data_IF_286086611153
#
_entry.id   IF_286086611153
#
_cell.length_a   1.000
_cell.length_b   1.000
_cell.length_c   1.000
_cell.angle_alpha   90.00
_cell.angle_beta   90.00
_cell.angle_gamma   90.00
#
_symmetry.space_group_name_H-M   'P 1'
#
loop_
_entity.id
_entity.type
_entity.pdbx_description
1 polymer ?
#
# COMPACT_ATOMS: atom_id res chain seq x y z
N UNK A 1 25.18 6.98 -2.66
CA UNK A 1 24.59 5.78 -2.00
C UNK A 1 24.01 5.16 -2.23
N UNK A 2 23.49 3.50 -1.81
CA UNK A 2 22.99 2.50 -2.61
C UNK A 2 22.01 2.08 -1.35
N UNK A 3 20.99 2.90 -1.87
CA UNK A 3 19.85 2.66 -0.54
C UNK A 3 20.39 0.95 -0.37
N UNK A 4 19.67 0.40 0.89
CA UNK A 4 20.06 -0.74 1.45
C UNK A 4 18.23 -1.84 0.87
N UNK A 5 18.61 -2.75 0.24
CA UNK A 5 17.49 -3.69 -0.22
C UNK A 5 16.43 -3.75 1.21
N UNK A 6 15.57 -3.69 0.43
CA UNK A 6 14.34 -3.56 1.90
C UNK A 6 13.50 -4.85 1.45
N UNK A 7 13.45 -5.60 2.40
CA UNK A 7 12.17 -6.93 2.88
C UNK A 7 10.97 -6.30 3.65
N UNK A 8 9.93 -6.87 2.88
CA UNK A 8 8.97 -6.40 3.48
C UNK A 8 7.87 -7.27 3.35
N UNK A 9 7.86 -8.44 4.14
CA UNK A 9 7.01 -9.47 4.09
C UNK A 9 5.65 -9.13 3.76
N UNK A 10 4.43 -10.10 3.35
CA UNK A 10 3.31 -9.42 2.68
C UNK A 10 2.68 -10.77 4.31
N UNK A 11 1.18 -9.77 4.69
CA UNK A 11 0.80 -10.33 5.82
C UNK A 11 -0.27 -11.52 5.07
N UNK A 12 -0.25 -11.13 4.06
CA UNK A 12 -1.61 -12.64 3.50
C UNK A 12 -0.69 -13.76 3.56
N UNK A 13 0.32 -14.27 3.75
CA UNK A 13 0.92 -15.28 4.04
C UNK A 13 1.10 -15.92 5.27
N UNK A 14 0.90 -14.77 6.36
CA UNK A 14 0.95 -15.21 7.77
C UNK A 14 -0.56 -16.06 8.38
N UNK A 15 -0.28 -16.55 9.63
CA UNK A 15 -1.39 -16.98 10.10
C UNK A 15 -2.01 -16.44 11.00
N UNK A 16 -3.70 -16.20 10.09
CA UNK A 16 -4.28 -15.27 10.82
C UNK A 16 -4.88 -15.28 11.82
N UNK A 17 -5.08 -16.21 12.07
CA UNK A 17 -5.54 -16.56 13.71
C UNK A 17 -4.14 -15.92 15.01
N UNK A 18 -3.16 -15.89 14.66
CA UNK A 18 -1.77 -15.31 15.40
C UNK A 18 -1.75 -14.15 14.57
N UNK A 19 -2.10 -12.93 13.51
CA UNK A 19 -1.39 -12.12 13.16
C UNK A 19 -0.43 -11.51 13.33
N UNK A 20 -0.74 -10.60 14.96
CA UNK A 20 0.42 -9.79 15.13
C UNK A 20 1.53 -10.42 16.03
N UNK A 21 1.32 -11.77 16.14
CA UNK A 21 2.54 -12.25 16.82
C UNK A 21 3.25 -13.08 15.66
N UNK A 22 3.03 -13.46 14.22
CA UNK A 22 3.68 -13.46 13.59
C UNK A 22 4.05 -12.57 12.80
N UNK A 23 3.18 -11.04 12.26
CA UNK A 23 4.30 -10.08 12.20
C UNK A 23 5.81 -9.49 13.42
N UNK A 24 5.39 -9.54 14.51
CA UNK A 24 6.67 -9.10 16.00
C UNK A 24 7.34 -10.32 15.28
N UNK A 25 7.08 -11.59 14.88
CA UNK A 25 8.20 -12.44 14.56
C UNK A 25 8.87 -11.99 13.41
N UNK A 26 7.85 -11.28 12.63
CA UNK A 26 8.88 -10.87 11.19
C UNK A 26 9.81 -9.61 11.71
N UNK A 27 9.24 -9.09 12.59
CA UNK A 27 10.22 -7.65 13.10
C UNK A 27 11.39 -8.20 13.69
N UNK A 28 11.14 -8.85 14.52
CA UNK A 28 12.46 -9.57 14.94
C UNK A 28 13.45 -10.66 14.41
N UNK A 29 12.91 -10.98 13.06
CA UNK A 29 13.66 -11.54 12.41
C UNK A 29 14.46 -10.60 10.79
N UNK A 30 14.38 -9.43 11.00
CA UNK A 30 14.96 -8.40 10.42
C UNK A 30 13.89 -7.70 9.10
N UNK A 31 12.74 -7.75 9.06
CA UNK A 31 12.08 -7.39 7.99
C UNK A 31 12.28 -5.66 8.33
N UNK A 32 11.93 -5.01 7.42
CA UNK A 32 12.13 -3.74 7.61
C UNK A 32 10.98 -3.07 7.30
N UNK A 33 9.82 -3.50 6.64
CA UNK A 33 8.50 -3.01 6.22
C UNK A 33 7.51 -4.50 6.71
N UNK A 34 6.32 -3.94 7.09
CA UNK A 34 4.84 -5.03 6.62
C UNK A 34 4.44 -4.81 5.87
N UNK A 35 3.94 -5.80 4.42
CA UNK A 35 3.55 -5.68 3.04
C UNK A 35 1.74 -6.06 3.36
N UNK A 36 1.16 -5.05 2.97
CA UNK A 36 -0.63 -5.22 3.00
C UNK A 36 -1.28 -4.98 2.11
N UNK A 37 -1.80 -6.04 1.32
CA UNK A 37 -2.45 -5.96 0.35
C UNK A 37 -4.16 -6.46 0.44
N UNK A 38 -4.48 -5.15 -0.17
CA UNK A 38 -5.98 -5.01 0.30
C UNK A 38 -6.56 -5.13 -1.03
N UNK A 39 -7.65 -6.43 -0.56
CA UNK A 39 -8.58 -6.78 -2.00
C UNK A 39 -9.66 -6.50 -1.86
N UNK A 40 -10.42 -6.01 -2.59
CA UNK A 40 -12.17 -5.91 -2.58
C UNK A 40 -12.92 -6.69 -3.49
N UNK A 41 -12.45 -7.44 -3.87
CA UNK A 41 -12.97 -8.90 -4.55
C UNK A 41 -13.78 -7.94 -6.06
N UNK A 42 -13.59 -6.79 -6.40
CA UNK A 42 -13.89 -6.06 -7.50
C UNK A 42 -12.69 -5.85 -8.90
N UNK A 43 -11.93 -5.34 -8.04
CA UNK A 43 -10.44 -5.32 -8.52
C UNK A 43 -9.62 -5.86 -8.99
N UNK A 44 -9.97 -7.25 -7.88
CA UNK A 44 -9.04 -8.18 -8.02
C UNK A 44 -10.30 -9.55 -7.23
N UNK A 45 -10.02 -10.61 -7.75
CA UNK A 45 -10.86 -11.53 -7.65
C UNK A 45 -11.32 -12.76 -5.93
N UNK A 46 -10.85 -11.55 -5.36
CA UNK A 46 -10.54 -12.19 -3.82
C UNK A 46 -10.58 -10.81 -2.99
N UNK A 47 -10.86 -11.13 -1.32
CA UNK A 47 -11.09 -10.42 -0.69
C UNK A 47 -10.36 -10.53 0.56
N UNK A 48 -9.70 -9.23 1.09
CA UNK A 48 -8.74 -9.64 2.11
C UNK A 48 -9.08 -8.95 3.59
N UNK A 49 -8.73 -7.84 4.05
CA UNK A 49 -8.69 -6.85 5.42
C UNK A 49 -8.83 -5.53 4.91
N UNK A 50 -9.47 -5.00 6.20
CA UNK A 50 -9.77 -3.45 5.88
C UNK A 50 -8.79 -2.77 6.68
N UNK A 51 -9.20 -1.47 6.84
CA UNK A 51 -8.20 -0.89 7.57
C UNK A 51 -8.63 -0.92 8.91
N UNK A 52 -9.71 -1.63 9.87
CA UNK A 52 -9.57 -2.34 11.09
C UNK A 52 -8.56 -3.19 11.60
N UNK A 53 -7.73 -3.84 10.42
CA UNK A 53 -6.54 -4.59 11.12
C UNK A 53 -5.53 -3.61 10.62
N UNK A 54 -5.31 -3.15 10.20
CA UNK A 54 -4.14 -1.99 10.16
C UNK A 54 -4.25 -1.20 11.10
N UNK A 55 -5.68 -1.29 11.47
CA UNK A 55 -5.60 -0.27 12.97
C UNK A 55 -5.13 -1.27 14.22
N UNK A 56 -5.37 -2.09 14.41
CA UNK A 56 -5.11 -3.07 15.29
C UNK A 56 -3.41 -3.36 15.46
N UNK A 57 -2.95 -3.67 14.10
CA UNK A 57 -1.39 -3.93 14.03
C UNK A 57 -0.65 -2.44 14.32
N UNK A 58 -1.02 -1.52 14.03
CA UNK A 58 0.05 -0.58 14.30
C UNK A 58 -0.03 -0.06 15.67
N UNK A 59 -1.01 -0.40 16.34
CA UNK A 59 -1.08 -0.28 18.28
C UNK A 59 0.02 -1.47 18.35
N UNK A 60 0.66 -2.71 17.98
CA UNK A 60 1.59 -3.37 18.58
C UNK A 60 3.07 -3.72 17.51
N UNK A 61 2.99 -2.93 16.20
CA UNK A 61 3.94 -3.11 15.46
C UNK A 61 5.29 -1.80 15.47
N UNK A 62 6.47 -2.14 15.59
CA UNK A 62 6.82 -1.06 15.14
C UNK A 62 7.60 -0.49 14.27
N UNK A 63 7.38 -1.29 12.94
CA UNK A 63 7.81 -1.20 11.84
C UNK A 63 6.86 -0.50 10.83
N UNK A 64 7.01 0.10 9.91
CA UNK A 64 6.06 0.31 8.98
C UNK A 64 5.15 0.02 8.30
N UNK A 65 3.99 -0.13 8.25
CA UNK A 65 2.67 -0.77 7.34
C UNK A 65 2.41 -0.18 6.21
N UNK A 66 3.11 -1.00 4.77
CA UNK A 66 2.96 -0.50 3.22
C UNK A 66 1.84 -1.21 2.63
N UNK A 67 0.68 0.08 2.77
CA UNK A 67 -0.75 -0.70 2.25
C UNK A 67 -0.66 -0.46 0.75
N UNK A 68 -1.32 -1.72 0.04
CA UNK A 68 -1.23 -1.61 -1.19
C UNK A 68 -2.71 -2.23 -1.60
N UNK A 69 -3.29 -0.84 -2.22
CA UNK A 69 -4.65 -0.99 -2.27
C UNK A 69 -4.87 -1.89 -4.01
N UNK A 70 -5.40 -2.75 -3.69
CA UNK A 70 -5.99 -3.79 -5.04
C UNK A 70 -7.22 -3.53 -5.11
N UNK A 71 -7.74 -2.29 -4.83
CA UNK A 71 -9.57 -1.83 -4.78
C UNK A 71 -9.79 -1.30 -6.23
N UNK A 72 -11.21 -1.13 -6.21
CA UNK A 72 -11.87 -0.22 -7.39
C UNK A 72 -11.78 1.65 -6.55
N UNK A 73 -12.14 1.50 -5.63
CA UNK A 73 -11.98 3.09 -5.09
C UNK A 73 -10.83 3.52 -4.11
N UNK A 74 -9.68 3.59 -4.59
CA UNK A 74 -8.64 4.11 -3.95
C UNK A 74 -8.58 5.51 -2.78
N UNK A 75 -9.21 6.13 -4.09
CA UNK A 75 -9.68 7.55 -3.64
C UNK A 75 -10.57 7.94 -1.89
N UNK A 76 -11.87 6.96 -2.37
CA UNK A 76 -12.30 7.30 -0.63
C UNK A 76 -11.51 6.27 0.40
N UNK A 77 -10.75 5.01 0.19
CA UNK A 77 -10.52 3.88 1.23
C UNK A 77 -9.29 4.72 1.69
N UNK A 78 -8.33 4.97 0.93
CA UNK A 78 -6.82 5.39 1.06
C UNK A 78 -7.01 6.32 2.38
N UNK A 79 -7.50 7.51 2.82
CA UNK A 79 -7.45 8.57 4.05
C UNK A 79 -7.80 7.34 4.31
N UNK A 80 -8.84 6.38 5.26
CA UNK A 80 -9.29 5.52 6.55
C UNK A 80 -7.93 4.66 6.25
N UNK A 81 -7.10 4.58 5.53
CA UNK A 81 -6.05 3.29 5.87
C UNK A 81 -5.02 4.52 6.56
N UNK A 82 -4.53 5.69 5.72
CA UNK A 82 -3.98 6.66 6.68
C UNK A 82 -4.31 6.78 8.12
N UNK A 83 -5.59 7.28 8.16
CA UNK A 83 -5.93 7.37 9.71
C UNK A 83 -5.97 5.69 10.56
N UNK A 84 -6.05 4.73 9.93
CA UNK A 84 -5.41 3.47 10.51
C UNK A 84 -4.20 3.29 10.68
N UNK A 85 -2.98 4.09 10.73
CA UNK A 85 -1.63 4.41 10.45
C UNK A 85 -0.81 3.66 9.36
N UNK A 86 -1.49 3.48 8.52
CA UNK A 86 -0.70 3.12 7.20
C UNK A 86 0.63 4.34 6.92
N UNK A 87 1.97 3.22 6.75
CA UNK A 87 2.65 4.41 6.75
C UNK A 87 3.42 4.72 4.77
N UNK A 88 2.52 4.18 4.27
CA UNK A 88 2.65 4.10 2.63
C UNK A 88 1.52 3.48 2.37
N UNK A 89 0.87 4.15 1.07
CA UNK A 89 -0.68 3.98 0.41
C UNK A 89 0.03 4.27 -1.27
N UNK A 90 -0.02 2.57 -1.73
CA UNK A 90 -0.25 2.33 -3.12
C UNK A 90 -1.31 2.00 -3.71
N UNK A 91 -1.53 2.71 -4.92
CA UNK A 91 -2.32 1.99 -5.46
C UNK A 91 -2.48 1.92 -7.25
N UNK A 92 -3.28 1.13 -7.62
CA UNK A 92 -3.41 1.01 -9.18
C UNK A 92 -3.23 1.87 -10.51
N UNK A 93 -1.85 1.93 -11.55
CA UNK A 93 -2.05 3.14 -12.37
C UNK A 93 -3.43 2.29 -13.58
N UNK A 94 -3.70 1.10 -13.68
CA UNK A 94 -5.65 0.64 -14.30
C UNK A 94 -6.86 1.22 -13.87
N UNK A 95 -6.69 2.26 -12.55
CA UNK A 95 -7.69 3.15 -12.04
C UNK A 95 -7.31 4.29 -12.76
N UNK A 96 -6.01 5.03 -13.49
CA UNK A 96 -5.82 5.97 -13.83
C UNK A 96 -6.99 6.12 -15.77
N UNK A 97 -8.06 6.33 -15.16
CA UNK A 97 -9.27 5.52 -16.95
C UNK A 97 -9.43 7.33 -17.09
N UNK A 98 -9.26 8.42 -16.40
CA UNK A 98 -9.96 9.52 -17.32
C UNK A 98 -9.20 10.54 -16.07
N UNK A 99 -9.58 11.89 -16.61
CA UNK A 99 -8.75 12.84 -16.14
C UNK A 99 -9.68 13.28 -14.40
N UNK A 100 -10.75 12.43 -14.10
CA UNK A 100 -11.17 12.76 -12.90
C UNK A 100 -10.63 11.79 -12.28
N UNK A 101 -10.50 10.61 -12.29
CA UNK A 101 -9.37 9.51 -11.34
C UNK A 101 -8.26 9.93 -11.33
N UNK A 102 -7.18 10.62 -12.41
CA UNK A 102 -5.89 11.25 -12.38
C UNK A 102 -6.14 12.37 -11.42
N UNK A 103 -7.33 13.42 -10.96
CA UNK A 103 -7.52 14.49 -10.27
C UNK A 103 -7.50 14.08 -9.09
N UNK A 104 -8.35 12.43 -8.99
CA UNK A 104 -8.83 12.25 -7.35
C UNK A 104 -7.17 11.72 -7.03
N UNK A 105 -6.84 10.85 -7.82
CA UNK A 105 -5.19 10.42 -7.42
C UNK A 105 -4.45 11.03 -6.95
N UNK A 106 -3.95 12.57 -7.34
CA UNK A 106 -3.53 13.83 -6.99
C UNK A 106 -3.40 13.93 -5.51
N UNK A 107 -4.83 14.10 -5.49
CA UNK A 107 -5.54 14.44 -4.19
C UNK A 107 -5.32 13.58 -3.28
N UNK A 108 -5.05 12.14 -3.53
CA UNK A 108 -4.84 11.27 -2.81
C UNK A 108 -3.36 11.44 -2.19
N UNK A 109 -2.14 11.25 -3.46
CA UNK A 109 -0.80 11.75 -3.00
C UNK A 109 -0.19 12.75 -2.65
N UNK A 110 -1.31 13.75 -2.61
CA UNK A 110 -0.96 15.24 -1.55
C UNK A 110 -1.46 14.86 -0.43
N UNK A 111 -2.48 14.30 -0.23
CA UNK A 111 -2.37 13.85 1.27
C UNK A 111 -1.96 13.09 2.07
N UNK A 112 -1.22 11.55 1.45
CA UNK A 112 -0.47 10.64 1.75
C UNK A 112 1.03 11.44 2.26
N UNK A 113 1.37 12.56 1.19
CA UNK A 113 2.66 13.15 1.46
C UNK A 113 2.96 13.86 3.41
N UNK A 114 1.12 14.93 2.74
CA UNK A 114 0.91 15.75 4.29
C UNK A 114 0.71 14.83 5.13
N UNK A 115 0.54 13.74 5.10
CA UNK A 115 0.59 12.89 6.52
C UNK A 115 2.20 12.17 6.79
N UNK A 116 3.03 12.75 6.13
CA UNK A 116 4.48 11.86 6.01
C UNK A 116 4.48 10.88 5.84
N UNK A 117 3.65 9.93 4.54
CA UNK A 117 3.17 8.94 4.28
C UNK A 117 3.91 8.50 2.98
N UNK A 118 4.51 7.43 2.55
CA UNK A 118 4.73 6.96 1.04
C UNK A 118 3.78 6.89 0.42
N UNK A 119 4.13 7.43 -0.99
CA UNK A 119 3.22 7.60 -2.20
C UNK A 119 3.72 6.49 -3.17
N UNK A 120 3.07 5.51 -3.34
CA UNK A 120 2.92 4.61 -4.27
C UNK A 120 1.86 4.54 -5.30
N UNK A 121 2.49 4.06 -6.71
CA UNK A 121 1.73 3.65 -7.79
C UNK A 121 2.05 2.01 -7.81
N UNK A 122 0.99 1.25 -8.34
CA UNK A 122 1.18 0.28 -8.48
C UNK A 122 0.78 -0.42 -10.04
N UNK A 123 1.49 -1.51 -10.65
CA UNK A 123 1.39 -1.69 -12.15
C UNK A 123 0.87 -3.36 -12.34
N UNK A 124 -0.02 -3.59 -12.91
CA UNK A 124 0.29 -4.95 -13.23
C UNK A 124 1.06 -6.03 -14.17
N UNK A 125 1.13 -6.75 -14.71
CA UNK A 125 2.49 -7.54 -14.95
C UNK A 125 2.11 -6.95 -16.62
N UNK A 126 0.56 -6.83 -17.34
CA UNK A 126 0.47 -6.62 -18.53
C UNK A 126 0.46 -5.27 -18.47
N UNK A 127 0.46 -4.14 -17.89
CA UNK A 127 0.81 -2.99 -17.88
C UNK A 127 1.79 -2.41 -18.31
N UNK A 128 2.14 -1.13 -19.16
CA UNK A 128 3.25 -0.63 -19.29
C UNK A 128 3.71 -0.09 -18.71
N UNK A 129 5.36 -0.06 -18.00
CA UNK A 129 5.56 1.08 -17.51
C UNK A 129 5.91 2.52 -17.59
N UNK A 130 5.94 2.78 -18.70
CA UNK A 130 5.92 3.88 -19.08
C UNK A 130 4.81 4.72 -18.68
N UNK A 131 3.54 4.39 -18.05
CA UNK A 131 2.19 4.56 -17.47
C UNK A 131 2.51 5.48 -16.55
N UNK A 132 3.56 5.09 -15.12
CA UNK A 132 4.18 5.62 -14.33
C UNK A 132 4.98 6.88 -14.39
N UNK A 133 5.91 7.22 -15.65
CA UNK A 133 6.39 8.10 -16.10
C UNK A 133 6.09 9.21 -15.59
N UNK A 134 4.62 9.86 -16.08
CA UNK A 134 4.00 11.40 -15.84
C UNK A 134 4.01 11.04 -14.35
N UNK A 135 4.18 10.44 -13.17
CA UNK A 135 3.75 10.58 -12.10
C UNK A 135 5.43 10.67 -10.85
N UNK A 136 6.53 10.02 -11.76
CA UNK A 136 7.65 10.14 -10.95
C UNK A 136 8.30 11.03 -10.03
N UNK A 137 7.84 12.20 -10.69
CA UNK A 137 7.81 13.34 -9.59
C UNK A 137 7.06 13.29 -8.25
N UNK A 138 6.01 12.74 -8.07
CA UNK A 138 5.05 12.47 -7.18
C UNK A 138 5.15 11.33 -6.47
N UNK A 139 5.92 10.33 -6.83
CA UNK A 139 6.38 9.19 -6.13
C UNK A 139 7.40 9.03 -5.39
N UNK A 140 7.63 7.99 -3.86
CA UNK A 140 7.93 7.74 -3.25
C UNK A 140 8.84 6.17 -3.68
N UNK A 141 7.78 5.58 -4.30
CA UNK A 141 8.11 4.21 -4.82
C UNK A 141 7.00 3.10 -5.75
N UNK A 142 7.56 2.57 -6.65
CA UNK A 142 6.62 1.84 -7.88
C UNK A 142 6.61 0.40 -7.52
N UNK A 143 5.64 -0.10 -7.34
CA UNK A 143 5.10 -1.24 -7.07
C UNK A 143 5.25 -2.25 -8.46
N UNK A 144 5.98 -3.04 -9.02
CA UNK A 144 5.38 -3.91 -10.04
C UNK A 144 5.65 -5.46 -9.09
N UNK A 145 3.88 -5.82 -10.14
CA UNK A 145 3.27 -6.89 -9.52
C UNK A 145 4.11 -8.19 -10.52
#
# INVERSE_FOLDING_TARGET
MSRASIIAPSLLSADFARLGEDCLRAEAAGADWHHVDVMDGHFVPNLTIGPSVVRALARVLTLPLDVHLMITDPWTYGPKFLEAGAAGIGFHAELLVDDRAESSARTLLAEVQRQGARRCIAINPATDVDVVRPWLGDLDMVLVM
#
